data_IF_391137126054
#
_entry.id   IF_391137126054
#
_cell.length_a   1.000
_cell.length_b   1.000
_cell.length_c   1.000
_cell.angle_alpha   90.00
_cell.angle_beta   90.00
_cell.angle_gamma   90.00
#
_symmetry.space_group_name_H-M   'P 1'
#
loop_
_entity.id
_entity.type
_entity.pdbx_description
1 polymer ?
#
# COMPACT_ATOMS: atom_id res chain seq x y z
N UNK A 1 -12.20 -2.83 10.95
CA UNK A 1 -11.68 -4.48 10.28
C UNK A 1 -11.98 -5.35 11.10
N UNK A 2 -11.35 -5.32 12.14
CA UNK A 2 -11.40 -6.45 12.91
C UNK A 2 -12.84 -7.41 13.30
N UNK A 3 -14.22 -6.24 14.38
CA UNK A 3 -15.10 -6.58 14.54
C UNK A 3 -15.93 -7.28 13.12
N UNK A 4 -15.94 -6.53 12.15
CA UNK A 4 -16.43 -7.11 11.05
C UNK A 4 -15.88 -8.67 10.25
N UNK A 5 -14.52 -8.95 10.62
CA UNK A 5 -13.64 -10.01 10.09
C UNK A 5 -14.05 -11.20 11.14
N UNK A 6 -14.66 -11.21 12.68
CA UNK A 6 -15.18 -12.30 13.33
C UNK A 6 -16.47 -12.52 12.58
N UNK A 7 -17.55 -11.22 12.51
CA UNK A 7 -18.38 -11.58 12.53
C UNK A 7 -18.87 -12.17 11.16
N UNK A 8 -17.86 -12.33 10.24
CA UNK A 8 -18.09 -12.76 8.98
C UNK A 8 -17.46 -14.09 8.89
N UNK A 9 -16.41 -14.74 9.83
CA UNK A 9 -16.05 -15.75 9.44
C UNK A 9 -16.61 -16.64 9.37
N UNK A 10 -17.95 -17.42 10.28
CA UNK A 10 -18.72 -18.14 9.88
C UNK A 10 -19.02 -18.33 8.66
N UNK A 11 -19.19 -17.80 7.67
CA UNK A 11 -19.56 -17.84 5.95
C UNK A 11 -18.09 -17.49 5.65
N UNK A 12 -17.02 -18.04 6.00
CA UNK A 12 -15.76 -18.19 5.26
C UNK A 12 -15.56 -16.71 4.29
N UNK A 13 -15.69 -15.68 5.05
CA UNK A 13 -15.48 -14.60 4.43
C UNK A 13 -13.85 -14.01 4.72
N UNK A 14 -13.28 -13.38 4.23
CA UNK A 14 -12.27 -12.70 4.68
C UNK A 14 -11.96 -10.79 4.78
N UNK A 15 -12.01 -10.48 6.04
CA UNK A 15 -12.31 -9.05 5.86
C UNK A 15 -10.77 -8.14 6.09
N UNK A 16 -10.53 -7.18 5.38
CA UNK A 16 -9.35 -6.97 5.46
C UNK A 16 -9.17 -5.65 4.88
N UNK A 17 -8.06 -4.56 5.68
CA UNK A 17 -8.12 -3.12 5.39
C UNK A 17 -6.65 -2.42 4.76
N UNK A 18 -6.59 -2.05 3.80
CA UNK A 18 -5.35 -1.64 3.07
C UNK A 18 -5.54 -0.33 3.14
N UNK A 19 -4.40 0.23 3.50
CA UNK A 19 -3.82 1.67 4.47
C UNK A 19 -2.69 2.40 3.13
N UNK A 20 -2.81 2.72 1.99
CA UNK A 20 -1.76 3.81 1.77
C UNK A 20 -1.42 4.36 2.04
N UNK A 21 0.31 4.54 2.19
CA UNK A 21 0.75 5.84 2.84
C UNK A 21 0.80 6.53 1.57
N UNK A 22 1.38 7.64 1.18
CA UNK A 22 1.90 8.79 0.39
C UNK A 22 2.13 8.07 -1.02
N UNK A 23 0.75 7.70 -1.58
CA UNK A 23 0.68 6.95 -2.97
C UNK A 23 0.47 8.05 -4.24
N UNK A 24 1.41 7.71 -5.22
CA UNK A 24 1.89 8.60 -6.63
C UNK A 24 0.29 8.44 -7.40
N UNK A 25 -0.78 8.69 -7.26
CA UNK A 25 -1.77 8.99 -7.70
C UNK A 25 -1.89 9.99 -8.45
N UNK A 26 -2.51 10.52 -9.79
CA UNK A 26 -2.90 11.34 -10.53
C UNK A 26 -2.51 12.80 -10.00
N UNK A 27 -3.70 12.89 -8.97
CA UNK A 27 -3.91 13.67 -8.27
C UNK A 27 -2.30 14.07 -7.33
N UNK A 28 -1.72 13.30 -6.64
CA UNK A 28 -0.93 13.59 -6.03
C UNK A 28 0.46 14.30 -6.76
N UNK A 29 0.62 13.48 -8.25
CA UNK A 29 1.81 13.84 -9.16
C UNK A 29 1.50 15.38 -9.78
N UNK A 30 0.32 16.20 -9.73
CA UNK A 30 -0.08 17.59 -10.28
C UNK A 30 0.39 17.92 -9.11
N UNK A 31 -0.21 17.40 -7.91
CA UNK A 31 0.57 18.26 -6.57
C UNK A 31 1.83 19.05 -6.37
N UNK A 32 2.72 17.89 -6.95
CA UNK A 32 3.95 18.49 -7.30
C UNK A 32 4.98 17.87 -5.59
N UNK A 33 4.07 16.86 -4.95
CA UNK A 33 4.51 16.66 -3.38
C UNK A 33 5.52 15.66 -3.20
N UNK A 34 5.83 14.99 -4.33
CA UNK A 34 6.52 13.51 -4.53
C UNK A 34 7.94 13.48 -4.60
N UNK A 35 8.44 12.88 -3.60
CA UNK A 35 9.77 13.27 -3.46
C UNK A 35 10.66 12.79 -5.02
N UNK A 36 11.39 13.26 -5.08
CA UNK A 36 12.32 12.83 -6.21
C UNK A 36 12.70 11.35 -6.67
N UNK A 37 12.76 11.09 -8.15
CA UNK A 37 12.50 9.65 -7.98
C UNK A 37 14.25 9.13 -8.58
N UNK A 38 15.30 9.99 -8.74
CA UNK A 38 16.53 10.48 -8.14
C UNK A 38 17.57 11.02 -7.51
N UNK A 39 18.48 10.87 -7.19
CA UNK A 39 19.38 11.64 -6.02
C UNK A 39 20.39 12.94 -7.13
N UNK A 40 21.02 13.80 -6.53
CA UNK A 40 21.55 15.02 -7.06
C UNK A 40 21.99 14.41 -8.14
N UNK A 41 23.27 13.39 -7.88
CA UNK A 41 24.28 12.57 -8.98
C UNK A 41 23.49 11.83 -9.70
N UNK A 42 21.85 11.96 -10.19
CA UNK A 42 21.40 11.38 -11.24
C UNK A 42 21.20 9.69 -11.05
N UNK A 43 21.54 9.51 -9.64
CA UNK A 43 21.30 7.47 -9.41
C UNK A 43 19.93 7.44 -9.30
N UNK A 44 19.22 6.64 -9.18
CA UNK A 44 17.78 6.21 -9.03
C UNK A 44 17.70 5.93 -7.65
N UNK A 45 16.75 6.39 -7.21
CA UNK A 45 16.22 6.44 -5.50
C UNK A 45 15.78 4.79 -5.31
N UNK A 46 16.51 4.26 -4.36
CA UNK A 46 15.60 2.85 -4.39
C UNK A 46 14.25 2.48 -4.15
N UNK A 47 13.65 1.78 -4.73
CA UNK A 47 11.96 1.41 -4.78
C UNK A 47 11.45 1.93 -3.01
N UNK A 48 11.92 1.22 -2.24
CA UNK A 48 11.02 1.23 -0.87
C UNK A 48 11.32 2.53 -0.23
N UNK A 49 12.03 3.32 -0.66
CA UNK A 49 12.40 5.05 -0.73
C UNK A 49 11.41 5.54 -1.34
N UNK A 50 11.02 4.92 -2.32
CA UNK A 50 9.71 5.89 -3.32
C UNK A 50 8.63 5.61 -3.05
N UNK A 51 7.50 6.38 -2.96
CA UNK A 51 6.23 6.17 -3.01
C UNK A 51 5.98 5.19 -3.79
N UNK A 52 4.80 4.03 -3.05
CA UNK A 52 3.79 2.93 -4.42
C UNK A 52 2.97 4.22 -5.17
N UNK A 53 2.69 3.29 -6.42
CA UNK A 53 2.31 3.92 -7.12
C UNK A 53 0.75 2.79 -7.39
N UNK A 54 -0.98 3.28 -7.75
CA UNK A 54 -1.92 2.94 -7.57
C UNK A 54 -1.70 1.14 -7.94
N UNK A 55 -0.71 0.72 -8.71
CA UNK A 55 -0.75 -0.69 -9.47
C UNK A 55 -0.19 -1.36 -8.15
N UNK A 56 0.53 -0.88 -6.88
CA UNK A 56 1.17 -1.73 -5.97
C UNK A 56 0.06 -2.42 -4.93
N UNK A 57 -0.95 -1.07 -4.72
CA UNK A 57 -1.96 -1.14 -4.13
C UNK A 57 -3.26 -2.08 -4.65
N UNK A 58 -3.47 -1.88 -6.05
CA UNK A 58 -4.25 -3.09 -6.80
C UNK A 58 -3.54 -4.70 -6.77
N UNK A 59 -2.30 -4.81 -6.67
CA UNK A 59 -1.74 -6.13 -6.64
C UNK A 59 -1.64 -6.82 -4.84
N UNK A 60 -2.20 -6.19 -4.23
CA UNK A 60 -2.28 -6.06 -3.04
C UNK A 60 -3.58 -6.65 -2.62
N UNK A 61 -4.46 -6.00 -3.18
CA UNK A 61 -5.53 -6.23 -3.12
C UNK A 61 -6.63 -7.52 -4.10
N UNK A 62 -5.21 -7.81 -5.30
CA UNK A 62 -5.69 -8.88 -5.55
C UNK A 62 -5.14 -10.16 -4.89
N UNK A 63 -3.85 -9.85 -4.54
CA UNK A 63 -3.42 -10.85 -3.47
C UNK A 63 -4.73 -11.24 -2.45
N UNK A 64 -5.10 -10.07 -1.80
CA UNK A 64 -5.82 -10.30 -0.98
C UNK A 64 -7.66 -10.63 -1.14
N UNK A 65 -8.16 -11.19 -2.18
CA UNK A 65 -8.97 -11.34 -2.78
C UNK A 65 -8.31 -12.66 -3.72
N UNK A 66 -7.36 -13.37 -3.07
CA UNK A 66 -6.94 -14.62 -3.55
C UNK A 66 -6.52 -15.65 -2.59
N UNK A 67 -7.01 -17.06 -3.10
CA UNK A 67 -6.50 -17.86 -1.57
C UNK A 67 -5.42 -18.27 -1.44
N UNK A 68 -4.24 -17.47 -1.77
CA UNK A 68 -3.12 -17.32 -1.37
C UNK A 68 -3.08 -16.62 -0.20
N UNK A 69 -4.16 -15.86 0.36
CA UNK A 69 -5.20 -15.27 1.62
C UNK A 69 -5.57 -16.08 2.43
N UNK A 70 -5.44 -16.70 2.44
CA UNK A 70 -6.83 -17.56 3.47
C UNK A 70 -5.93 -17.65 4.50
N UNK A 71 -6.90 -17.21 5.50
CA UNK A 71 -6.56 -17.37 7.24
C UNK A 71 -5.90 -16.25 7.20
N UNK A 72 -6.10 -14.52 6.33
CA UNK A 72 -5.55 -13.40 6.72
C UNK A 72 -6.60 -12.70 6.59
N UNK A 73 -7.45 -12.28 8.17
CA UNK A 73 -8.29 -11.80 8.45
C UNK A 73 -8.72 -10.75 9.29
N UNK A 74 -8.95 -9.50 9.21
CA UNK A 74 -9.15 -8.64 10.44
C UNK A 74 -8.17 -7.58 10.46
N UNK A 75 -7.34 -7.77 9.54
CA UNK A 75 -5.59 -7.07 9.75
C UNK A 75 -5.73 -5.51 8.71
N UNK A 76 -5.06 -5.11 9.19
CA UNK A 76 -4.52 -3.25 8.41
C UNK A 76 -2.98 -3.72 7.63
N UNK A 77 -3.27 -4.17 6.59
CA UNK A 77 -2.03 -3.50 5.90
C UNK A 77 -1.32 -2.48 5.12
N UNK A 78 -0.21 -2.30 5.64
CA UNK A 78 0.21 -0.54 5.25
C UNK A 78 0.79 -1.24 3.79
N UNK A 79 0.70 -0.10 3.05
CA UNK A 79 1.94 -0.26 1.99
C UNK A 79 2.61 1.33 1.69
N UNK A 80 3.22 1.60 2.00
CA UNK A 80 4.70 2.97 1.71
C UNK A 80 5.41 2.84 1.52
N UNK A 81 6.56 4.08 0.62
CA UNK A 81 7.82 3.94 1.00
C UNK A 81 8.43 4.48 2.20
N UNK A 82 9.58 4.57 2.73
CA UNK A 82 10.59 4.49 3.49
C UNK A 82 11.43 5.89 3.03
N UNK A 83 10.34 6.96 2.66
CA UNK A 83 11.68 8.05 2.29
C UNK A 83 11.69 8.98 3.78
N UNK A 84 12.84 9.61 3.87
CA UNK A 84 13.36 10.23 5.42
C UNK A 84 12.44 11.42 5.13
N UNK A 85 11.90 11.95 5.89
CA UNK A 85 10.92 12.85 6.32
C UNK A 85 11.79 14.67 5.99
N UNK A 86 13.46 14.40 6.60
CA UNK A 86 14.08 15.26 6.71
C UNK A 86 15.26 15.83 6.10
N UNK A 87 14.46 15.52 4.66
CA UNK A 87 15.69 15.92 3.10
C UNK A 87 15.10 16.92 2.86
#
# INVERSE_FOLDING_TARGET
TNTLAASWAEHNINVNCIAPGLTATEGVIKWGILPPDKNEDGTPVPRLLRPPVPKNIADLALFLASSASDHITGELLIIRGHFPWDR
#
